data_IF_446637700354
#
_entry.id   IF_446637700354
#
_cell.length_a   1.000
_cell.length_b   1.000
_cell.length_c   1.000
_cell.angle_alpha   90.00
_cell.angle_beta   90.00
_cell.angle_gamma   90.00
#
_symmetry.space_group_name_H-M   'P 1'
#
loop_
_entity.id
_entity.type
_entity.pdbx_description
1 polymer ?
#
# COMPACT_ATOMS: atom_id res chain seq x y z
N UNK A 1 13.47 -2.15 -44.42
CA UNK A 1 14.54 -1.71 -42.86
C UNK A 1 13.44 -0.75 -42.17
N UNK A 2 12.76 -0.78 -41.57
CA UNK A 2 11.81 0.26 -40.93
C UNK A 2 12.64 1.30 -39.68
N UNK A 3 12.74 2.34 -40.56
CA UNK A 3 13.27 3.25 -39.19
C UNK A 3 12.58 3.66 -37.91
N UNK A 4 13.34 3.03 -37.35
CA UNK A 4 11.84 3.47 -35.47
C UNK A 4 12.75 4.83 -35.22
N UNK A 5 11.66 6.07 -35.26
CA UNK A 5 11.72 7.11 -34.76
C UNK A 5 11.62 6.76 -32.90
N UNK A 6 12.83 7.46 -32.39
CA UNK A 6 13.13 6.91 -31.04
C UNK A 6 12.69 8.41 -30.21
N UNK A 7 12.47 8.35 -28.75
CA UNK A 7 12.72 9.60 -27.65
C UNK A 7 12.79 10.87 -28.19
N UNK A 8 14.22 10.54 -28.45
CA UNK A 8 15.13 11.92 -28.41
C UNK A 8 14.28 11.86 -30.70
N UNK A 9 14.00 12.29 -31.16
CA UNK A 9 13.87 12.66 -32.51
C UNK A 9 12.74 13.08 -31.96
N UNK A 10 11.97 12.62 -31.35
CA UNK A 10 10.13 13.20 -31.20
C UNK A 10 10.45 14.73 -31.01
N UNK A 11 11.37 14.24 -29.63
CA UNK A 11 12.43 16.39 -29.05
C UNK A 11 12.59 16.85 -29.85
N UNK A 12 13.26 16.67 -30.91
CA UNK A 12 14.39 17.41 -31.47
C UNK A 12 13.83 18.09 -32.77
N UNK A 13 12.50 17.12 -33.18
CA UNK A 13 11.41 17.90 -34.07
C UNK A 13 10.52 18.47 -33.40
N UNK A 14 10.13 19.04 -32.47
CA UNK A 14 9.32 19.47 -31.94
C UNK A 14 10.09 20.69 -31.56
N UNK A 15 11.09 20.65 -31.07
CA UNK A 15 11.71 22.39 -31.09
C UNK A 15 11.95 23.30 -32.29
N UNK A 16 11.74 22.69 -33.47
CA UNK A 16 11.79 23.06 -34.86
C UNK A 16 10.97 23.94 -34.83
N UNK A 17 9.56 23.70 -34.32
CA UNK A 17 7.79 24.27 -34.69
C UNK A 17 7.94 25.91 -33.65
N UNK A 18 8.71 25.88 -32.63
CA UNK A 18 8.47 27.14 -32.07
C UNK A 18 9.33 28.15 -31.56
N UNK A 19 9.78 28.42 -32.63
CA UNK A 19 10.79 29.93 -33.03
C UNK A 19 9.86 31.16 -33.72
N UNK A 20 8.68 31.10 -33.45
CA UNK A 20 7.77 32.19 -33.95
C UNK A 20 6.78 32.30 -33.23
N UNK A 21 6.62 32.02 -31.63
CA UNK A 21 5.90 32.40 -30.93
C UNK A 21 6.29 32.93 -29.25
N UNK A 22 7.44 33.72 -29.09
CA UNK A 22 7.88 33.32 -27.89
C UNK A 22 7.40 34.79 -26.93
N UNK A 23 5.93 34.28 -26.89
CA UNK A 23 5.06 35.15 -25.70
C UNK A 23 5.14 34.93 -24.59
N UNK A 24 5.84 35.35 -23.69
CA UNK A 24 6.19 35.21 -22.10
C UNK A 24 4.99 33.94 -21.16
N UNK A 25 5.45 32.60 -21.43
CA UNK A 25 4.85 31.42 -20.72
C UNK A 25 6.09 31.86 -19.35
N UNK A 26 5.76 32.66 -18.22
CA UNK A 26 6.21 32.85 -16.76
C UNK A 26 6.19 31.25 -16.76
N UNK A 27 7.22 30.48 -16.54
CA UNK A 27 7.53 29.31 -15.88
C UNK A 27 7.10 29.44 -14.86
N UNK A 28 5.80 29.16 -13.89
CA UNK A 28 5.72 28.82 -12.88
C UNK A 28 6.28 27.47 -12.75
N UNK A 29 7.92 27.18 -12.32
CA UNK A 29 7.92 25.63 -11.61
C UNK A 29 6.83 25.35 -10.55
N UNK A 30 6.12 24.44 -11.05
CA UNK A 30 4.46 24.17 -9.97
C UNK A 30 5.72 23.58 -9.51
N UNK A 31 6.01 23.67 -7.86
CA UNK A 31 6.50 23.15 -6.91
C UNK A 31 5.46 22.45 -6.20
N UNK A 32 5.30 21.18 -6.21
CA UNK A 32 4.44 19.88 -5.67
C UNK A 32 4.77 20.59 -4.29
N UNK A 33 3.36 21.34 -3.62
CA UNK A 33 3.64 21.69 -2.40
C UNK A 33 3.91 20.20 -1.58
N UNK A 34 4.69 20.07 -0.65
CA UNK A 34 5.35 18.91 0.26
C UNK A 34 3.65 18.06 0.84
N UNK A 35 3.34 17.26 0.42
CA UNK A 35 1.65 16.74 0.82
C UNK A 35 1.81 16.14 1.85
N UNK A 36 0.71 16.36 3.07
CA UNK A 36 0.23 16.05 4.40
C UNK A 36 0.56 14.80 3.99
N UNK A 37 1.67 14.03 4.97
CA UNK A 37 1.64 12.17 5.38
C UNK A 37 0.13 12.17 5.56
N UNK A 38 -0.35 11.13 5.12
CA UNK A 38 -1.89 10.61 5.29
C UNK A 38 -1.56 9.43 6.04
N UNK A 39 -2.51 9.57 7.35
CA UNK A 39 -2.53 8.35 8.49
C UNK A 39 -2.69 6.81 7.73
N UNK A 40 -2.25 6.12 7.80
CA UNK A 40 -2.51 5.00 7.39
C UNK A 40 -2.45 3.36 8.71
N UNK A 41 -2.85 2.58 8.41
CA UNK A 41 -3.07 1.60 9.32
C UNK A 41 -2.35 0.22 8.50
N UNK A 42 -1.45 -0.57 9.05
CA UNK A 42 -1.25 -1.94 8.71
C UNK A 42 -1.26 -3.43 9.26
N UNK A 43 -1.73 -4.01 8.44
CA UNK A 43 -2.67 -5.74 8.70
C UNK A 43 -1.41 -6.32 8.29
N UNK A 44 -0.43 -6.97 9.45
CA UNK A 44 0.41 -7.74 8.90
C UNK A 44 0.58 -9.65 9.25
N UNK A 45 0.72 -10.35 8.72
CA UNK A 45 1.16 -11.56 9.27
C UNK A 45 1.70 -11.71 10.05
N UNK A 46 3.65 -11.46 9.13
CA UNK A 46 4.49 -11.16 10.37
C UNK A 46 5.27 -10.05 9.82
N UNK A 47 6.30 -9.55 10.90
CA UNK A 47 7.29 -8.68 10.43
C UNK A 47 8.72 -8.99 10.73
N UNK A 48 9.35 -9.36 9.98
CA UNK A 48 10.87 -10.08 10.22
C UNK A 48 11.79 -8.92 9.03
N UNK A 49 13.43 -8.74 8.89
CA UNK A 49 13.96 -8.76 7.78
C UNK A 49 13.66 -9.21 6.80
N UNK A 50 13.97 -8.00 5.54
CA UNK A 50 13.22 -9.11 4.23
C UNK A 50 11.71 -9.78 3.93
N UNK A 51 11.08 -9.42 5.12
CA UNK A 51 9.58 -10.22 5.07
C UNK A 51 8.81 -8.84 3.62
N UNK A 52 8.03 -8.99 3.17
CA UNK A 52 7.40 -8.19 2.27
C UNK A 52 6.44 -6.84 3.31
N UNK A 53 6.49 -7.45 4.80
CA UNK A 53 5.91 -6.69 5.45
C UNK A 53 7.22 -5.76 5.65
N UNK A 54 8.70 -5.83 5.68
CA UNK A 54 9.59 -4.92 5.64
C UNK A 54 9.88 -4.15 4.31
N UNK A 55 9.62 -4.73 3.63
CA UNK A 55 9.67 -4.02 1.75
C UNK A 55 8.45 -2.98 1.63
N UNK A 56 7.74 -3.39 2.24
CA UNK A 56 6.20 -2.38 1.88
C UNK A 56 6.22 -1.20 3.31
N UNK A 57 5.95 -1.87 4.48
CA UNK A 57 5.73 -0.90 5.91
C UNK A 57 7.03 -0.20 6.22
N UNK A 58 8.78 -0.93 6.19
CA UNK A 58 9.66 -0.30 6.07
C UNK A 58 10.00 0.86 5.55
N UNK A 59 9.18 1.23 4.11
CA UNK A 59 9.01 1.87 3.19
C UNK A 59 8.32 3.22 3.58
N UNK A 60 7.20 2.98 4.60
CA UNK A 60 6.64 4.26 5.13
C UNK A 60 7.16 4.67 6.32
N UNK A 61 7.90 3.69 6.80
CA UNK A 61 8.79 4.35 8.10
C UNK A 61 9.87 4.49 8.08
N UNK A 62 10.91 4.33 6.99
CA UNK A 62 11.74 4.54 7.01
C UNK A 62 12.73 5.59 5.48
N UNK A 63 11.25 5.30 4.62
CA UNK A 63 11.86 6.52 3.43
C UNK A 63 11.98 5.28 2.11
N UNK A 64 12.27 5.60 1.04
CA UNK A 64 12.01 4.94 0.21
C UNK A 64 13.40 3.49 0.29
N UNK A 65 14.55 4.43 0.49
CA UNK A 65 16.12 3.77 0.50
C UNK A 65 16.03 3.26 1.95
N UNK A 66 14.93 2.90 3.12
CA UNK A 66 15.24 2.94 4.33
C UNK A 66 16.42 3.40 5.00
N UNK A 67 16.88 4.47 4.59
CA UNK A 67 17.97 5.10 5.04
C UNK A 67 17.39 6.45 6.07
N UNK A 68 16.01 6.35 6.49
CA UNK A 68 15.38 7.51 6.96
C UNK A 68 15.12 9.11 6.17
N UNK A 69 15.38 8.63 4.86
CA UNK A 69 14.81 10.41 3.95
C UNK A 69 13.76 10.12 3.39
N UNK A 70 13.66 10.28 2.11
CA UNK A 70 12.77 10.96 1.68
C UNK A 70 11.98 9.29 1.32
N UNK A 71 9.98 9.76 1.58
CA UNK A 71 9.36 8.87 1.31
C UNK A 71 8.40 9.05 0.94
N UNK A 72 7.18 7.63 1.20
CA UNK A 72 5.77 7.72 0.89
C UNK A 72 5.42 9.12 1.71
N UNK A 73 3.89 9.73 1.26
CA UNK A 73 3.55 10.42 1.86
C UNK A 73 2.39 10.09 2.95
N UNK A 74 2.91 8.99 3.99
CA UNK A 74 2.18 8.12 4.07
C UNK A 74 2.63 8.25 5.87
N UNK A 75 2.07 7.59 6.94
CA UNK A 75 2.02 8.03 8.12
C UNK A 75 1.40 6.58 8.93
N UNK A 76 2.25 6.00 9.57
CA UNK A 76 1.95 4.56 9.73
C UNK A 76 1.31 5.09 11.18
N UNK A 77 0.03 4.56 11.24
CA UNK A 77 -0.73 5.26 13.11
C UNK A 77 -1.08 3.78 13.96
N UNK A 78 -1.04 3.24 13.06
CA UNK A 78 -1.37 1.30 13.72
C UNK A 78 -0.98 0.53 12.83
N UNK A 79 -0.24 -0.60 13.44
CA UNK A 79 -0.42 -2.00 13.08
C UNK A 79 -0.73 -3.09 14.09
N UNK A 80 -1.54 -4.38 13.12
CA UNK A 80 -2.03 -5.36 14.22
C UNK A 80 -0.57 -6.25 13.21
N UNK A 81 0.10 -7.09 14.17
CA UNK A 81 0.78 -8.33 13.29
C UNK A 81 0.19 -9.77 14.09
N UNK A 82 0.09 -10.44 12.92
CA UNK A 82 -1.07 -11.73 13.91
C UNK A 82 -0.28 -13.01 14.40
N UNK A 83 1.43 -13.17 14.13
CA UNK A 83 2.76 -13.77 14.33
C UNK A 83 4.02 -12.71 14.70
N UNK A 84 4.17 -13.32 16.00
CA UNK A 84 5.58 -12.87 16.43
C UNK A 84 6.59 -13.75 16.52
N UNK A 85 7.41 -14.28 15.66
CA UNK A 85 8.41 -15.11 15.30
C UNK A 85 9.77 -14.38 15.90
N UNK A 86 11.07 -15.41 16.17
CA UNK A 86 12.37 -14.76 16.65
C UNK A 86 12.68 -14.04 15.24
N UNK A 87 12.98 -12.87 15.76
CA UNK A 87 13.59 -11.60 15.20
C UNK A 87 12.33 -11.01 14.39
N UNK A 88 11.30 -10.44 15.34
CA UNK A 88 10.37 -9.82 15.08
C UNK A 88 10.86 -8.26 15.11
N UNK A 89 10.40 -7.45 14.15
CA UNK A 89 11.12 -5.81 13.85
C UNK A 89 9.42 -5.37 14.67
N UNK A 90 9.00 -6.29 14.90
CA UNK A 90 7.26 -4.93 15.02
C UNK A 90 7.31 -4.42 16.03
N UNK A 91 7.67 -5.10 17.07
CA UNK A 91 7.56 -4.07 18.41
C UNK A 91 8.77 -3.71 18.87
N UNK A 92 9.85 -3.65 17.83
CA UNK A 92 10.94 -2.66 18.05
C UNK A 92 10.75 -1.40 17.51
N UNK A 93 10.10 -1.34 16.32
CA UNK A 93 9.50 -0.48 15.48
C UNK A 93 8.41 0.48 16.19
N UNK A 94 7.64 -0.15 16.65
CA UNK A 94 6.47 -0.08 17.71
C UNK A 94 6.89 1.27 18.99
N UNK A 95 8.23 0.98 19.93
CA UNK A 95 8.98 1.31 20.98
C UNK A 95 9.16 2.84 20.24
N UNK A 96 10.02 2.62 18.49
CA UNK A 96 10.48 3.64 18.52
C UNK A 96 9.83 4.88 17.91
N UNK A 97 8.84 4.50 16.90
CA UNK A 97 7.99 5.19 16.74
C UNK A 97 6.68 5.77 17.38
N UNK A 98 6.26 4.84 18.67
CA UNK A 98 4.62 4.97 19.46
C UNK A 98 3.60 4.59 18.52
N UNK A 99 3.60 4.27 17.74
CA UNK A 99 2.41 3.79 16.83
C UNK A 99 1.42 2.79 17.34
N UNK A 100 0.28 2.62 17.19
CA UNK A 100 -0.47 1.85 18.31
C UNK A 100 -0.51 0.27 17.74
N UNK A 101 -0.10 -0.66 18.30
CA UNK A 101 -0.11 -2.18 18.17
C UNK A 101 -1.44 -2.50 19.04
N UNK A 102 -2.14 -3.44 18.02
CA UNK A 102 -3.10 -4.25 18.36
C UNK A 102 -3.08 -5.80 18.87
N UNK A 103 -2.60 -6.18 19.82
CA UNK A 103 -1.96 -7.69 20.41
C UNK A 103 -3.19 -8.94 20.28
N UNK A 104 -4.99 -8.36 19.64
CA UNK A 104 -5.73 -9.71 19.63
C UNK A 104 -6.52 -9.29 17.87
N UNK A 105 -6.34 -10.63 17.30
CA UNK A 105 -7.04 -10.74 16.23
C UNK A 105 -8.61 -10.33 16.08
N UNK A 106 -9.05 -9.93 17.51
CA UNK A 106 -10.68 -9.50 17.43
C UNK A 106 -11.07 -8.21 16.35
N UNK A 107 -11.19 -8.45 15.04
CA UNK A 107 -12.49 -8.18 14.66
C UNK A 107 -12.85 -6.00 14.59
N UNK A 108 -11.09 -5.48 14.99
CA UNK A 108 -11.17 -4.37 15.33
C UNK A 108 -10.28 -3.49 15.78
N UNK A 109 -9.16 -4.53 14.73
CA UNK A 109 -7.94 -4.02 14.26
C UNK A 109 -8.01 -2.95 12.93
N UNK A 110 -9.28 -2.93 12.02
CA UNK A 110 -9.66 -2.11 11.15
C UNK A 110 -10.30 -0.92 11.83
N UNK A 111 -10.56 -1.30 13.34
CA UNK A 111 -11.02 0.36 14.13
C UNK A 111 -10.45 0.79 14.68
N UNK A 112 -9.44 1.98 14.36
CA UNK A 112 -8.79 2.60 15.25
C UNK A 112 -9.25 2.77 16.93
N UNK A 113 -9.05 2.03 17.63
CA UNK A 113 -8.52 2.12 19.22
C UNK A 113 -8.29 3.57 19.25
N UNK A 114 -9.17 4.90 19.11
CA UNK A 114 -9.05 6.38 19.46
C UNK A 114 -9.12 7.06 18.14
N UNK A 115 -9.51 8.39 18.23
CA UNK A 115 -9.88 9.26 17.10
C UNK A 115 -8.78 9.41 15.96
N UNK A 116 -8.18 8.51 15.91
CA UNK A 116 -7.04 9.09 14.86
C UNK A 116 -7.49 8.49 13.57
N UNK A 117 -8.31 9.31 12.60
CA UNK A 117 -9.22 9.38 11.48
C UNK A 117 -8.04 8.40 10.11
N UNK A 118 -8.12 7.12 9.89
CA UNK A 118 -6.96 6.38 8.85
C UNK A 118 -7.81 6.69 7.56
N UNK A 119 -6.56 6.87 6.53
CA UNK A 119 -6.92 7.16 5.13
C UNK A 119 -7.09 6.42 4.28
N UNK A 120 -6.37 5.35 5.00
CA UNK A 120 -6.10 3.57 4.36
C UNK A 120 -5.48 2.46 5.03
N UNK A 121 -5.59 1.15 4.40
CA UNK A 121 -4.94 0.17 5.41
C UNK A 121 -4.50 -0.92 4.36
N UNK A 122 -2.56 -1.03 4.25
CA UNK A 122 -2.09 -1.79 4.08
C UNK A 122 -2.38 -3.25 4.88
N UNK A 123 -2.87 -4.38 3.88
CA UNK A 123 -2.91 -5.80 4.33
C UNK A 123 -1.73 -6.28 3.10
N UNK A 124 -0.76 -6.82 4.54
CA UNK A 124 0.48 -7.44 4.04
C UNK A 124 0.65 -8.71 4.38
N UNK A 125 0.95 -10.12 3.46
CA UNK A 125 1.09 -11.01 4.14
C UNK A 125 2.36 -11.52 3.45
N UNK A 126 2.86 -12.66 5.09
CA UNK A 126 4.64 -13.03 4.62
C UNK A 126 4.03 -14.39 4.42
N UNK A 127 4.45 -15.36 4.04
CA UNK A 127 4.66 -16.46 3.55
C UNK A 127 5.05 -17.70 4.96
N UNK A 128 4.36 -17.72 5.81
CA UNK A 128 4.78 -18.33 7.00
C UNK A 128 5.93 -19.46 6.12
N UNK A 129 6.65 -20.07 7.08
CA UNK A 129 7.16 -21.75 7.37
C UNK A 129 6.28 -22.17 7.99
N UNK A 130 4.75 -22.53 7.54
CA UNK A 130 3.61 -23.76 7.93
C UNK A 130 3.53 -24.33 6.99
N UNK A 131 3.66 -25.57 7.52
CA UNK A 131 3.60 -27.08 6.73
C UNK A 131 2.55 -27.18 5.36
N UNK A 132 1.67 -26.08 5.12
CA UNK A 132 0.79 -25.82 4.62
C UNK A 132 0.42 -24.41 3.70
N UNK A 133 0.80 -23.98 2.27
CA UNK A 133 0.81 -22.66 1.50
C UNK A 133 -0.42 -22.35 1.93
N UNK A 134 -1.66 -23.25 1.76
CA UNK A 134 -2.78 -22.49 2.21
C UNK A 134 -3.58 -21.69 3.27
N UNK A 135 -2.68 -21.87 4.51
CA UNK A 135 -2.85 -21.56 5.89
C UNK A 135 -2.96 -19.87 5.44
N UNK A 136 -1.35 -19.44 4.85
CA UNK A 136 -0.60 -18.24 4.61
C UNK A 136 -1.80 -17.11 3.80
N UNK A 137 -2.43 -17.64 2.61
CA UNK A 137 -3.72 -17.35 1.24
C UNK A 137 -4.57 -17.05 2.45
N UNK A 138 -5.39 -17.83 2.89
CA UNK A 138 -6.53 -18.42 4.01
C UNK A 138 -6.22 -16.64 5.31
N UNK A 139 -5.09 -16.70 5.94
CA UNK A 139 -4.84 -15.43 6.88
C UNK A 139 -5.00 -13.90 6.06
N UNK A 140 -4.17 -13.46 4.97
CA UNK A 140 -4.61 -12.67 4.29
C UNK A 140 -5.83 -12.77 3.59
N UNK A 141 -6.54 -13.37 3.01
CA UNK A 141 -7.87 -12.96 2.59
C UNK A 141 -8.76 -12.51 4.50
N UNK A 142 -8.53 -13.16 4.93
CA UNK A 142 -9.33 -12.80 6.62
C UNK A 142 -8.59 -11.68 7.14
N UNK A 143 -7.79 -11.05 6.58
CA UNK A 143 -7.09 -9.87 6.90
C UNK A 143 -7.64 -8.65 6.05
N UNK A 144 -7.82 -8.82 4.51
CA UNK A 144 -8.57 -8.33 3.92
C UNK A 144 -10.51 -8.54 4.18
N UNK A 145 -10.77 -9.51 4.56
CA UNK A 145 -12.47 -9.04 4.93
C UNK A 145 -12.47 -8.15 6.26
N UNK A 146 -11.42 -8.48 7.14
CA UNK A 146 -11.63 -8.15 8.17
C UNK A 146 -11.72 -6.48 8.24
N UNK A 147 -10.71 -6.35 7.54
CA UNK A 147 -10.25 -4.57 7.33
C UNK A 147 -11.49 -3.84 6.17
N UNK A 148 -11.85 -4.71 4.98
CA UNK A 148 -13.17 -4.09 4.55
C UNK A 148 -14.28 -4.14 5.34
N UNK A 149 -15.02 -5.70 6.38
CA UNK A 149 -15.70 -5.35 7.38
C UNK A 149 -15.50 -4.21 8.48
N UNK A 150 -14.25 -3.50 8.69
CA UNK A 150 -14.06 -2.45 9.80
C UNK A 150 -14.66 -1.39 9.07
N UNK A 151 -14.05 -1.29 7.40
CA UNK A 151 -14.79 -0.18 6.66
C UNK A 151 -16.17 0.01 7.02
N UNK A 152 -16.76 -1.47 7.04
CA UNK A 152 -18.34 -1.38 7.19
C UNK A 152 -18.60 -0.56 8.68
N UNK A 153 -17.87 -1.11 9.74
CA UNK A 153 -18.42 -0.48 11.30
C UNK A 153 -17.88 0.88 11.24
N UNK A 154 -17.16 1.45 10.44
CA UNK A 154 -16.83 2.82 10.71
C UNK A 154 -17.92 3.54 9.64
N UNK A 155 -18.65 2.69 9.02
CA UNK A 155 -20.06 3.55 8.09
C UNK A 155 -20.70 4.15 9.20
N UNK A 156 -21.12 4.15 10.67
CA UNK A 156 -21.38 4.79 12.13
C UNK A 156 -20.81 6.41 11.97
N UNK A 157 -19.31 6.02 11.41
CA UNK A 157 -18.63 7.77 11.40
C UNK A 157 -18.92 8.36 10.13
N UNK A 158 -19.08 7.41 8.41
CA UNK A 158 -19.33 8.14 7.05
C UNK A 158 -18.37 8.01 6.93
N UNK A 159 -17.15 6.97 6.33
CA UNK A 159 -15.98 6.93 6.14
C UNK A 159 -15.68 5.50 5.19
N UNK A 160 -15.75 5.68 3.76
CA UNK A 160 -14.69 4.05 3.43
C UNK A 160 -14.01 4.82 2.89
N UNK A 161 -12.55 3.88 3.13
CA UNK A 161 -10.98 4.53 2.78
C UNK A 161 -10.52 2.67 2.21
N UNK A 162 -9.36 2.89 1.27
CA UNK A 162 -8.94 2.38 0.45
C UNK A 162 -8.30 1.47 1.60
N UNK A 163 -8.27 0.08 0.68
CA UNK A 163 -7.56 -0.96 1.22
C UNK A 163 -6.72 -1.72 -0.03
N UNK A 164 -5.46 -1.97 0.29
CA UNK A 164 -4.02 -2.55 -0.08
C UNK A 164 -4.35 -3.79 0.02
N UNK A 165 -3.95 -4.67 -0.93
CA UNK A 165 -3.76 -6.05 -0.48
C UNK A 165 -2.16 -6.61 -1.67
N UNK A 166 -1.35 -6.74 -0.66
CA UNK A 166 -0.07 -7.44 -1.25
C UNK A 166 0.20 -8.30 -1.96
N UNK A 167 -1.01 -9.60 -1.51
CA UNK A 167 -0.96 -10.92 -2.04
C UNK A 167 -2.47 -10.89 -3.42
N UNK A 168 -2.16 -12.40 -3.99
CA UNK A 168 -3.45 -12.85 -4.59
C UNK A 168 -4.69 -13.04 -3.50
N UNK A 169 -5.95 -12.41 -4.27
CA UNK A 169 -6.85 -12.49 -3.42
C UNK A 169 -7.38 -13.61 -2.09
N UNK A 170 -7.25 -14.97 -3.29
CA UNK A 170 -7.63 -16.05 -2.30
C UNK A 170 -7.09 -17.06 -3.42
N UNK A 171 -6.83 -18.41 -2.48
CA UNK A 171 -6.28 -19.68 -3.40
C UNK A 171 -7.67 -20.45 -3.59
N UNK A 172 -8.24 -20.14 -3.20
CA UNK A 172 -10.14 -20.55 -4.03
C UNK A 172 -11.27 -19.81 -4.29
N UNK A 173 -10.97 -19.82 -5.90
CA UNK A 173 -11.63 -18.55 -6.36
C UNK A 173 -13.56 -18.06 -5.78
N UNK A 174 -14.15 -19.29 -4.86
CA UNK A 174 -15.08 -18.50 -3.78
C UNK A 174 -14.63 -17.31 -3.10
N UNK A 175 -13.46 -17.51 -2.57
CA UNK A 175 -12.85 -16.51 -1.79
C UNK A 175 -12.52 -14.96 -2.18
N UNK A 176 -11.69 -15.11 -3.42
CA UNK A 176 -11.25 -14.60 -3.62
C UNK A 176 -12.90 -13.72 -4.74
N UNK A 177 -14.11 -14.40 -5.17
CA UNK A 177 -14.90 -13.83 -5.87
C UNK A 177 -15.73 -12.75 -4.62
N UNK A 178 -15.73 -13.56 -3.75
CA UNK A 178 -16.15 -13.03 -1.72
C UNK A 178 -15.68 -11.69 -1.76
N UNK A 179 -14.47 -11.75 -1.63
CA UNK A 179 -13.73 -10.40 -1.46
C UNK A 179 -13.99 -9.40 -2.52
N UNK A 180 -13.88 -9.65 -3.94
CA UNK A 180 -14.32 -8.56 -5.02
C UNK A 180 -15.94 -8.25 -4.95
N UNK A 181 -17.09 -9.45 -4.89
CA UNK A 181 -18.11 -8.81 -3.98
C UNK A 181 -18.43 -7.81 -3.18
N UNK A 182 -17.52 -8.65 -2.25
CA UNK A 182 -17.86 -7.48 -0.55
C UNK A 182 -17.13 -6.04 -0.91
N UNK A 183 -16.04 -5.78 -1.63
CA UNK A 183 -15.68 -4.13 -1.93
C UNK A 183 -16.29 -3.73 -2.78
N UNK A 184 -17.12 -4.37 -4.28
CA UNK A 184 -17.88 -3.89 -5.08
C UNK A 184 -19.26 -3.64 -4.03
N UNK A 185 -19.81 -3.99 -3.75
CA UNK A 185 -21.17 -3.82 -2.53
C UNK A 185 -20.74 -2.79 -1.32
N UNK A 186 -19.49 -2.23 -1.20
CA UNK A 186 -19.16 -1.54 -0.16
C UNK A 186 -18.74 -0.20 -0.62
N UNK A 187 -18.47 0.24 -2.26
CA UNK A 187 -17.71 0.48 -2.74
C UNK A 187 -16.76 0.99 -1.91
N UNK A 188 -15.55 -0.11 -1.42
CA UNK A 188 -14.27 -0.42 -1.13
C UNK A 188 -13.39 0.30 -2.61
N UNK A 189 -12.54 1.32 -2.15
CA UNK A 189 -11.65 1.22 -3.39
C UNK A 189 -10.22 0.15 -3.29
N UNK A 190 -10.68 -0.60 -3.52
CA UNK A 190 -9.50 -1.87 -3.59
C UNK A 190 -8.74 -2.62 -4.33
N UNK A 191 -7.46 -2.65 -4.32
CA UNK A 191 -5.92 -2.75 -4.87
C UNK A 191 -5.31 -4.31 -4.69
N UNK A 192 -5.43 -5.29 -5.55
CA UNK A 192 -4.73 -6.42 -4.99
C UNK A 192 -3.85 -6.46 -6.07
N UNK A 193 -2.49 -7.04 -5.93
CA UNK A 193 -1.41 -7.64 -6.79
C UNK A 193 -0.37 -7.07 -6.76
N UNK A 194 0.86 -8.17 -7.20
CA UNK A 194 2.13 -7.42 -7.64
C UNK A 194 2.63 -6.36 -8.04
N UNK A 195 3.62 -5.72 -7.56
CA UNK A 195 4.31 -4.49 -8.30
C UNK A 195 4.92 -4.67 -9.53
N UNK A 196 4.67 -5.73 -9.85
CA UNK A 196 5.34 -6.32 -11.15
C UNK A 196 4.79 -5.65 -12.64
N UNK A 197 3.76 -5.75 -12.64
CA UNK A 197 2.86 -4.44 -13.69
C UNK A 197 3.17 -2.90 -13.68
N UNK A 198 3.87 -2.35 -12.54
CA UNK A 198 3.85 -0.85 -12.72
C UNK A 198 5.72 -0.94 -12.44
N UNK A 199 6.11 -1.98 -12.70
CA UNK A 199 7.63 -1.82 -12.92
C UNK A 199 7.71 -1.71 -14.83
N UNK A 200 9.35 -0.82 -14.37
CA UNK A 200 9.60 -0.19 -15.95
C UNK A 200 9.85 -1.58 -16.77
N UNK A 201 9.10 -1.57 -18.02
CA UNK A 201 9.27 -2.31 -18.97
C UNK A 201 9.90 -1.33 -20.02
N UNK A 202 10.97 -2.29 -21.01
CA UNK A 202 11.58 -2.08 -21.90
C UNK A 202 10.22 -2.22 -23.21
N UNK A 203 9.94 -1.09 -24.21
CA UNK A 203 9.22 -1.14 -25.25
C UNK A 203 9.66 -2.89 -26.48
N UNK A 204 9.00 -3.41 -26.59
CA UNK A 204 8.42 -4.26 -27.59
C UNK A 204 8.55 -3.51 -28.36
#
# INVERSE_FOLDING_TARGET
MANQITRRDFGSRLSGLLAAGVAASSSSEVFAAARRKLPVAAVVTEYRNNSHADVIVGKVLEGWRQDGQAGPDLRLVSMYTDQVPKGDLSRGWQRNTGFRSSRRSNRRSGTPGGDDRIEGVLSIGEQAITPTPRRLVSTCTRGDDSSMRSSRRCRRRARIFPVFSDKHLGWKFSDALHMVKTARKLKIPFMAGSSLPTCWRYPR
#
